data_IF_659306063035
#
_entry.id   IF_659306063035
#
_cell.length_a   1.000
_cell.length_b   1.000
_cell.length_c   1.000
_cell.angle_alpha   90.00
_cell.angle_beta   90.00
_cell.angle_gamma   90.00
#
_symmetry.space_group_name_H-M   'P 1'
#
loop_
_entity.id
_entity.type
_entity.pdbx_description
1 polymer ?
#
# COMPACT_ATOMS: atom_id res chain seq x y z
N UNK A 1 0.56 -11.15 12.69
CA UNK A 1 0.78 -9.90 13.33
C UNK A 1 1.30 -9.75 14.53
N UNK A 2 2.31 -8.88 14.71
CA UNK A 2 2.93 -9.09 16.13
C UNK A 2 2.06 -8.16 17.43
N UNK A 3 1.58 -8.95 18.04
CA UNK A 3 0.03 -8.53 19.10
C UNK A 3 0.83 -7.49 20.04
N UNK A 4 1.95 -8.00 20.35
CA UNK A 4 3.01 -7.22 21.19
C UNK A 4 3.01 -5.90 21.23
N UNK A 5 3.46 -5.47 20.00
CA UNK A 5 3.72 -4.31 19.03
C UNK A 5 2.77 -3.50 18.89
N UNK A 6 1.10 -4.16 18.33
CA UNK A 6 0.13 -3.42 17.97
C UNK A 6 -0.63 -2.89 19.65
N UNK A 7 -0.26 -3.37 20.27
CA UNK A 7 -1.26 -2.81 21.80
C UNK A 7 0.34 -1.95 22.28
N UNK A 8 1.18 -1.98 21.70
CA UNK A 8 2.08 -1.08 22.71
C UNK A 8 2.43 0.39 21.65
N UNK A 9 1.77 0.06 20.65
CA UNK A 9 1.58 1.47 19.44
C UNK A 9 0.34 2.29 19.95
N UNK A 10 -0.88 1.16 19.69
CA UNK A 10 -2.10 2.01 20.75
C UNK A 10 -1.95 3.02 21.81
N UNK A 11 -1.30 1.91 22.77
CA UNK A 11 -1.31 2.58 24.02
C UNK A 11 -0.64 4.44 23.77
N UNK A 12 0.60 4.30 22.97
CA UNK A 12 1.38 5.28 22.78
C UNK A 12 0.55 6.58 21.86
N UNK A 13 -0.20 5.91 20.78
CA UNK A 13 -1.32 6.71 20.22
C UNK A 13 -2.44 7.59 21.14
N UNK A 14 -2.96 6.52 21.93
CA UNK A 14 -4.28 6.99 23.13
C UNK A 14 -3.53 8.26 23.96
N UNK A 15 -2.14 8.36 24.33
CA UNK A 15 -1.40 9.08 25.53
C UNK A 15 -1.86 10.67 24.35
N UNK A 16 -2.27 10.58 22.68
CA UNK A 16 -2.02 12.16 22.09
C UNK A 16 -3.24 12.26 21.53
N UNK A 17 -3.76 11.17 21.64
CA UNK A 17 -5.45 11.35 21.35
C UNK A 17 -6.32 11.45 22.49
N UNK A 18 -6.69 13.01 22.88
CA UNK A 18 -7.40 13.23 24.08
C UNK A 18 -8.78 13.41 24.16
N UNK A 19 -9.42 12.55 23.03
CA UNK A 19 -10.80 11.99 22.82
C UNK A 19 -10.53 11.05 21.50
N UNK A 20 -11.12 9.62 21.93
CA UNK A 20 -11.20 8.40 20.98
C UNK A 20 -12.30 8.97 20.19
N UNK A 21 -13.00 9.19 20.24
CA UNK A 21 -15.02 9.77 19.63
C UNK A 21 -14.36 10.57 18.22
N UNK A 22 -13.05 11.33 18.03
CA UNK A 22 -13.36 12.38 17.37
C UNK A 22 -12.23 11.31 15.78
N UNK A 23 -12.96 11.66 14.55
CA UNK A 23 -12.48 11.02 13.27
C UNK A 23 -11.60 12.03 13.44
N UNK A 24 -9.94 11.58 12.78
CA UNK A 24 -8.66 12.67 13.04
C UNK A 24 -8.75 12.62 11.28
N UNK A 25 -8.77 11.79 10.74
CA UNK A 25 -8.55 12.36 9.21
C UNK A 25 -9.48 11.26 8.79
N UNK A 26 -9.88 11.87 7.54
CA UNK A 26 -10.47 11.16 6.71
C UNK A 26 -9.80 11.12 5.13
N UNK A 27 -10.17 10.48 4.12
CA UNK A 27 -10.48 10.74 2.61
C UNK A 27 -11.59 10.48 1.97
N UNK A 28 -12.32 11.53 1.14
CA UNK A 28 -13.18 11.24 0.67
C UNK A 28 -12.94 10.67 -0.22
N UNK A 29 -13.91 9.47 -0.85
CA UNK A 29 -13.61 8.42 -1.72
C UNK A 29 -13.72 9.05 -3.28
N UNK A 30 -14.34 9.66 -3.17
CA UNK A 30 -14.04 10.58 -5.06
C UNK A 30 -12.54 10.70 -4.76
N UNK A 31 -12.20 11.54 -4.33
CA UNK A 31 -10.62 11.68 -4.64
C UNK A 31 -8.99 10.73 -3.94
N UNK A 32 -9.69 9.59 -3.31
CA UNK A 32 -8.77 8.33 -3.70
C UNK A 32 -8.94 7.66 -4.97
N UNK A 33 -10.70 7.52 -5.39
CA UNK A 33 -10.68 7.10 -6.76
C UNK A 33 -10.17 7.69 -7.67
N UNK A 34 -10.36 9.22 -8.28
CA UNK A 34 -9.58 9.97 -8.98
C UNK A 34 -8.15 9.41 -8.65
N UNK A 35 -7.31 9.51 -7.66
CA UNK A 35 -6.24 9.35 -7.55
C UNK A 35 -5.63 8.03 -8.13
N UNK A 36 -6.75 6.39 -7.61
CA UNK A 36 -5.97 5.76 -8.20
C UNK A 36 -6.16 5.51 -9.85
N UNK A 37 -7.65 6.10 -10.19
CA UNK A 37 -7.86 5.72 -11.85
C UNK A 37 -6.87 6.60 -12.76
N UNK A 38 -6.54 7.76 -11.86
CA UNK A 38 -5.50 8.70 -12.97
C UNK A 38 -4.09 8.32 -12.92
N UNK A 39 -3.70 7.11 -11.84
CA UNK A 39 -2.24 6.68 -11.90
C UNK A 39 -2.00 5.24 -11.96
N UNK A 40 -3.01 4.30 -11.72
CA UNK A 40 -2.74 3.30 -11.71
C UNK A 40 -3.67 2.24 -11.94
N UNK A 41 -4.79 2.86 -12.76
CA UNK A 41 -5.69 2.23 -13.96
C UNK A 41 -4.89 0.87 -13.96
N UNK A 42 -4.33 0.64 -15.06
CA UNK A 42 -3.33 -0.28 -15.90
C UNK A 42 -1.98 0.36 -15.25
N UNK A 43 -1.20 -0.96 -14.81
CA UNK A 43 0.45 -0.96 -14.49
C UNK A 43 1.00 -1.91 -14.96
N UNK A 44 2.17 -1.81 -15.05
CA UNK A 44 3.42 -2.79 -15.44
C UNK A 44 3.88 -3.12 -13.92
N UNK A 45 3.97 -4.22 -13.35
CA UNK A 45 4.37 -4.61 -12.53
C UNK A 45 5.64 -5.61 -12.79
N UNK A 46 6.85 -4.76 -12.06
CA UNK A 46 7.84 -5.73 -12.57
C UNK A 46 8.78 -6.59 -11.17
N UNK A 47 9.09 -7.84 -11.18
CA UNK A 47 9.33 -8.61 -10.20
C UNK A 47 11.21 -8.55 -10.52
N UNK A 48 12.53 -8.00 -9.69
CA UNK A 48 13.59 -8.25 -10.28
C UNK A 48 13.80 -8.70 -9.03
N UNK A 49 15.09 -9.69 -8.84
CA UNK A 49 16.33 -9.40 -7.75
C UNK A 49 17.05 -9.10 -7.93
N UNK A 50 18.05 -8.65 -6.66
CA UNK A 50 18.45 -7.44 -6.36
C UNK A 50 19.83 -8.16 -5.57
N UNK A 51 21.17 -7.95 -6.60
CA UNK A 51 22.60 -8.10 -5.48
C UNK A 51 23.49 -6.72 -5.52
N UNK A 52 24.48 -7.03 -4.90
CA UNK A 52 24.98 -5.59 -4.62
C UNK A 52 26.98 -6.23 -5.03
N UNK A 53 27.24 -5.39 -6.06
CA UNK A 53 28.88 -5.61 -6.26
C UNK A 53 29.32 -4.71 -6.39
N UNK A 54 30.62 -4.33 -5.87
CA UNK A 54 31.82 -3.58 -5.29
C UNK A 54 30.57 -2.31 -4.57
N UNK A 55 29.80 -2.46 -3.92
CA UNK A 55 29.04 -1.30 -3.58
C UNK A 55 27.93 -0.78 -4.28
N UNK A 56 27.71 -1.53 -5.52
CA UNK A 56 26.83 -0.72 -6.11
C UNK A 56 25.72 -2.18 -6.67
N UNK A 57 24.43 -1.41 -6.32
CA UNK A 57 23.27 -2.27 -6.48
C UNK A 57 22.69 -2.37 -7.87
N UNK A 58 22.60 -3.86 -8.41
CA UNK A 58 22.13 -4.53 -9.43
C UNK A 58 21.04 -5.16 -9.22
N UNK A 59 20.35 -4.96 -10.65
CA UNK A 59 18.92 -5.90 -10.56
C UNK A 59 18.88 -6.81 -11.98
N UNK A 60 18.20 -8.01 -11.31
CA UNK A 60 18.06 -8.90 -12.35
C UNK A 60 16.62 -8.71 -12.63
N UNK A 61 15.58 -8.21 -13.78
CA UNK A 61 14.31 -7.73 -14.08
C UNK A 61 13.82 -9.80 -14.48
N UNK A 62 13.12 -10.02 -14.05
CA UNK A 62 12.86 -11.70 -13.53
C UNK A 62 11.25 -12.03 -14.37
N UNK A 63 10.47 -11.23 -13.89
CA UNK A 63 9.12 -11.37 -14.11
C UNK A 63 8.63 -9.91 -14.55
N UNK A 64 7.59 -10.00 -15.50
CA UNK A 64 6.74 -9.30 -16.03
C UNK A 64 5.44 -9.12 -15.38
N UNK A 65 4.21 -8.23 -15.05
CA UNK A 65 3.06 -8.48 -14.93
C UNK A 65 2.30 -7.42 -15.47
N UNK A 66 1.20 -7.81 -16.56
CA UNK A 66 -0.10 -6.45 -17.28
C UNK A 66 -0.40 -6.59 -15.89
N UNK A 67 -1.32 -5.41 -15.05
CA UNK A 67 -1.93 -5.82 -13.92
C UNK A 67 -3.11 -4.46 -14.73
N UNK A 68 -4.47 -4.84 -15.27
CA UNK A 68 -5.49 -4.02 -15.70
C UNK A 68 -6.87 -3.96 -15.10
N UNK A 69 -7.64 -2.97 -15.54
CA UNK A 69 -8.95 -2.59 -15.15
C UNK A 69 -8.73 -2.81 -13.38
N UNK A 70 -8.31 -1.40 -13.28
CA UNK A 70 -8.33 -1.41 -11.39
C UNK A 70 -10.03 -0.87 -10.47
N UNK A 71 -9.84 -2.17 -9.80
CA UNK A 71 -10.96 -2.53 -8.84
C UNK A 71 -10.98 -0.96 -7.83
N UNK A 72 -11.99 0.06 -7.70
CA UNK A 72 -11.78 0.95 -6.14
C UNK A 72 -12.57 0.11 -5.34
N UNK A 73 -13.57 -0.46 -5.71
CA UNK A 73 -14.14 -1.40 -4.56
C UNK A 73 -13.44 -2.71 -4.24
N UNK A 74 -12.75 -3.32 -5.40
CA UNK A 74 -11.42 -4.28 -4.24
C UNK A 74 -10.59 -3.45 -3.46
N UNK A 75 -10.50 -2.30 -3.90
CA UNK A 75 -9.34 -1.25 -3.10
C UNK A 75 -10.21 -1.42 -1.38
N UNK A 76 -11.22 -0.79 -1.47
CA UNK A 76 -12.20 -0.80 -0.15
C UNK A 76 -12.27 -1.82 0.78
N UNK A 77 -12.69 -3.34 -0.52
CA UNK A 77 -12.53 -4.72 0.20
C UNK A 77 -11.13 -5.15 1.11
N UNK A 78 -10.29 -4.95 0.90
CA UNK A 78 -8.58 -5.05 0.57
C UNK A 78 -8.26 -4.30 2.17
N UNK A 79 -9.16 -3.09 2.26
CA UNK A 79 -9.06 -2.42 3.57
C UNK A 79 -9.88 -3.03 4.52
N UNK A 80 -10.71 -2.77 4.53
CA UNK A 80 -11.43 -4.05 5.24
C UNK A 80 -11.50 -5.43 5.95
N UNK A 81 -10.62 -5.51 4.55
CA UNK A 81 -10.27 -7.22 5.00
C UNK A 81 -8.36 -7.16 5.45
N UNK A 82 -7.88 -5.97 5.53
CA UNK A 82 -6.49 -5.94 6.16
C UNK A 82 -5.58 -6.30 5.55
N UNK A 83 -5.94 -6.84 3.91
CA UNK A 83 -4.75 -6.64 2.63
C UNK A 83 -4.38 -5.95 2.37
N UNK A 84 -5.12 -4.48 2.87
CA UNK A 84 -4.36 -3.29 2.41
C UNK A 84 -3.95 -2.49 3.51
N UNK A 85 -3.02 -1.63 3.35
CA UNK A 85 -2.67 -1.27 4.50
C UNK A 85 -2.44 0.13 4.44
N UNK A 86 -2.69 0.81 5.62
CA UNK A 86 -2.60 2.60 5.52
C UNK A 86 -1.23 3.06 6.39
N UNK A 87 -0.29 3.42 5.53
CA UNK A 87 1.03 3.35 6.14
C UNK A 87 1.47 5.23 5.90
N UNK A 88 1.48 5.85 7.42
CA UNK A 88 1.60 7.00 8.14
C UNK A 88 3.30 7.00 7.97
N UNK A 89 3.51 7.29 6.95
CA UNK A 89 5.05 7.50 7.00
C UNK A 89 5.39 8.88 6.89
N UNK A 90 5.50 9.12 8.65
CA UNK A 90 5.89 10.50 8.88
C UNK A 90 7.15 10.32 10.32
N UNK A 91 7.82 9.27 9.94
CA UNK A 91 8.05 8.83 11.15
C UNK A 91 9.75 9.50 11.48
N UNK A 92 10.33 10.44 10.75
CA UNK A 92 11.26 11.10 10.84
C UNK A 92 11.58 12.67 11.29
N UNK A 93 10.31 13.53 10.93
CA UNK A 93 10.22 14.63 11.20
C UNK A 93 9.67 14.99 9.90
N UNK A 94 9.85 14.30 8.17
CA UNK A 94 9.78 14.64 7.37
C UNK A 94 8.57 13.29 6.90
N UNK A 95 7.68 13.97 6.42
CA UNK A 95 6.42 13.82 5.68
C UNK A 95 6.35 13.50 4.42
N UNK A 96 6.82 12.07 3.97
CA UNK A 96 6.71 11.11 2.80
C UNK A 96 5.39 10.96 2.39
N UNK A 97 4.10 11.36 2.68
CA UNK A 97 2.60 11.05 2.85
C UNK A 97 2.34 9.70 2.69
N UNK A 98 1.28 9.68 3.33
CA UNK A 98 0.16 8.71 3.62
C UNK A 98 0.23 7.30 2.60
N UNK A 99 0.23 6.57 2.34
CA UNK A 99 0.81 5.43 1.61
C UNK A 99 -0.36 3.82 1.67
N UNK A 100 -1.01 3.62 0.48
CA UNK A 100 -1.99 2.61 -0.02
C UNK A 100 -1.12 1.80 -0.27
N UNK A 101 -0.59 0.53 0.95
CA UNK A 101 0.40 -0.26 0.80
C UNK A 101 -0.51 -1.85 0.06
N UNK A 102 0.01 -2.68 -0.80
CA UNK A 102 -0.42 -4.24 -1.09
C UNK A 102 0.59 -4.88 -0.51
N UNK A 103 0.43 -6.04 -0.12
CA UNK A 103 1.56 -7.64 0.03
C UNK A 103 1.59 -8.57 -1.58
N UNK A 104 2.99 -7.99 -1.77
CA UNK A 104 3.33 -9.11 -3.10
C UNK A 104 2.26 -10.16 -3.26
N UNK A 105 1.84 -10.48 -4.79
CA UNK A 105 0.72 -11.40 -4.67
C UNK A 105 -0.40 -11.32 -4.79
N UNK A 106 -1.13 -10.23 -4.28
CA UNK A 106 -2.79 -9.97 -3.99
C UNK A 106 -3.17 -9.24 -5.19
N UNK A 107 -2.73 -9.23 -6.44
CA UNK A 107 -3.04 -8.16 -7.22
C UNK A 107 -4.47 -8.45 -8.02
N UNK A 108 -5.04 -9.69 -7.65
CA UNK A 108 -6.07 -9.82 -7.81
C UNK A 108 -7.12 -8.92 -6.90
N UNK A 109 -6.95 -8.46 -6.10
CA UNK A 109 -7.24 -7.93 -5.06
C UNK A 109 -7.79 -6.47 -5.30
N UNK A 110 -6.97 -5.86 -6.52
CA UNK A 110 -7.15 -4.73 -7.11
C UNK A 110 -7.61 -4.38 -8.49
N UNK A 111 -6.55 -5.57 -9.48
CA UNK A 111 -6.93 -5.77 -11.17
C UNK A 111 -7.86 -6.65 -11.29
N UNK A 112 -8.70 -6.29 -12.10
CA UNK A 112 -9.73 -7.72 -12.82
C UNK A 112 -8.91 -8.53 -13.16
N UNK A 113 -7.89 -8.13 -14.34
CA UNK A 113 -7.01 -8.73 -15.09
C UNK A 113 -5.49 -8.81 -14.53
N UNK A 114 -5.22 -9.85 -14.98
CA UNK A 114 -3.63 -9.99 -14.26
C UNK A 114 -3.19 -10.87 -14.95
N UNK A 115 -1.81 -10.65 -16.08
CA UNK A 115 -1.42 -11.36 -16.95
C UNK A 115 0.42 -11.20 -17.07
N UNK A 116 1.07 -12.48 -16.85
CA UNK A 116 2.16 -12.91 -16.72
C UNK A 116 2.83 -12.40 -18.23
N UNK A 117 3.63 -11.85 -18.55
CA UNK A 117 4.05 -11.76 -20.19
C UNK A 117 5.64 -12.06 -20.35
N UNK A 118 6.23 -11.98 -18.88
CA UNK A 118 8.23 -13.19 -18.90
C UNK A 118 8.20 -13.40 -17.73
#
# INVERSE_FOLDING_TARGET
MDQKRHKLWSENVSRYSRNTEKTLAYWDFDSIHKKCVGKIRNTIYVIADSRKVKGQEEFNYERIFLLEDFSFNNLLKGILEGIILIDFDARTGHNHGTKFRLKQNNWLHFYTKVAEVI
#
